data_IF_318818304194
#
_entry.id   IF_318818304194
#
_cell.length_a   1.000
_cell.length_b   1.000
_cell.length_c   1.000
_cell.angle_alpha   90.00
_cell.angle_beta   90.00
_cell.angle_gamma   90.00
#
_symmetry.space_group_name_H-M   'P 1'
#
loop_
_entity.id
_entity.type
_entity.pdbx_description
1 polymer ?
#
# COMPACT_ATOMS: atom_id res chain seq x y z
N UNK A 1 -6.23 -2.63 9.38
CA UNK A 1 -6.10 -1.70 8.05
C UNK A 1 -7.81 -2.54 7.53
N UNK A 2 -8.64 -1.13 7.18
CA UNK A 2 -9.73 -1.44 6.61
C UNK A 2 -9.55 -0.57 5.33
N UNK A 3 -11.02 -1.05 4.42
CA UNK A 3 -11.47 0.22 3.13
C UNK A 3 -13.04 0.46 3.77
N UNK A 4 -13.57 1.11 3.92
CA UNK A 4 -14.87 1.42 4.09
C UNK A 4 -14.78 2.66 3.28
N UNK A 5 -16.46 2.94 2.09
CA UNK A 5 -16.58 3.92 1.83
C UNK A 5 -15.51 4.82 0.95
N UNK A 6 -14.72 4.12 0.47
CA UNK A 6 -13.52 4.61 0.00
C UNK A 6 -12.67 5.22 0.25
N UNK A 7 -12.53 4.96 1.72
CA UNK A 7 -11.42 5.33 2.86
C UNK A 7 -10.85 4.62 3.69
N UNK A 8 -9.18 4.72 3.77
CA UNK A 8 -8.49 3.24 3.95
C UNK A 8 -8.15 4.19 5.19
N UNK A 9 -8.04 3.22 6.16
CA UNK A 9 -8.01 3.17 7.72
C UNK A 9 -6.80 1.81 8.28
N UNK A 10 -5.97 2.58 9.03
CA UNK A 10 -5.25 1.96 10.02
C UNK A 10 -5.51 2.16 10.99
N UNK A 11 -5.70 1.10 12.32
CA UNK A 11 -6.52 1.16 13.48
C UNK A 11 -7.41 2.37 13.77
N UNK A 12 -8.11 1.99 12.94
CA UNK A 12 -9.22 2.98 13.08
C UNK A 12 -9.46 4.60 12.51
N UNK A 13 -7.87 4.73 12.65
CA UNK A 13 -7.53 6.04 12.08
C UNK A 13 -7.09 6.23 10.27
N UNK A 14 -8.27 7.29 9.83
CA UNK A 14 -8.18 7.73 8.26
C UNK A 14 -6.35 8.28 7.97
N UNK A 15 -6.31 7.00 6.22
CA UNK A 15 -4.47 7.50 6.28
C UNK A 15 -4.88 8.42 4.61
N UNK A 16 -4.66 9.32 4.43
CA UNK A 16 -4.16 9.79 3.08
C UNK A 16 -3.25 9.30 2.22
N UNK A 17 -3.59 8.90 1.24
CA UNK A 17 -2.47 8.37 0.33
C UNK A 17 -2.54 9.29 -1.18
N UNK A 18 -1.81 10.43 -0.78
CA UNK A 18 -1.58 11.26 -2.12
C UNK A 18 -0.60 10.40 -3.22
N UNK A 19 0.03 9.31 -2.94
CA UNK A 19 0.79 8.43 -4.21
C UNK A 19 -0.09 7.83 -4.75
N UNK A 20 -1.30 7.26 -3.97
CA UNK A 20 -2.36 6.12 -4.60
C UNK A 20 -3.23 6.51 -5.98
N UNK A 21 -2.76 5.75 -7.45
CA UNK A 21 -3.91 6.01 -8.35
C UNK A 21 -5.09 5.32 -8.53
N UNK A 22 -6.10 5.64 -8.51
CA UNK A 22 -7.38 4.79 -8.76
C UNK A 22 -8.01 4.69 -7.20
N UNK A 23 -9.40 4.25 -6.72
CA UNK A 23 -10.22 3.79 -5.76
C UNK A 23 -9.28 2.92 -4.55
N UNK A 24 -9.29 2.80 -3.47
CA UNK A 24 -8.87 2.38 -2.62
C UNK A 24 -9.07 0.73 -2.70
N UNK A 25 -10.15 0.27 -3.25
CA UNK A 25 -10.69 -0.99 -3.95
C UNK A 25 -11.81 -0.80 -2.81
N UNK A 26 -12.42 -2.86 -3.28
CA UNK A 26 -13.85 -2.98 -2.25
C UNK A 26 -13.60 -2.56 -0.90
N UNK A 27 -14.70 -2.48 -0.36
CA UNK A 27 -14.64 -2.35 1.12
C UNK A 27 -14.64 -3.85 1.99
N UNK A 28 -13.97 -3.87 2.87
CA UNK A 28 -13.00 -5.02 3.71
C UNK A 28 -11.85 -4.63 4.77
N UNK A 29 -11.84 -5.63 5.77
CA UNK A 29 -11.27 -5.16 6.95
C UNK A 29 -10.10 -6.77 6.91
N UNK A 30 -9.05 -6.15 7.28
CA UNK A 30 -8.09 -7.11 7.56
C UNK A 30 -7.04 -6.85 9.35
N UNK A 31 -6.85 -8.18 9.82
CA UNK A 31 -5.53 -8.08 10.84
C UNK A 31 -4.91 -8.23 10.37
N UNK A 32 -3.51 -7.63 11.10
CA UNK A 32 -2.27 -7.63 10.32
C UNK A 32 -1.72 -7.67 11.93
N UNK A 33 -0.72 -9.14 12.04
CA UNK A 33 -0.47 -9.14 13.32
C UNK A 33 1.17 -8.61 12.72
N UNK A 34 1.83 -8.72 14.14
CA UNK A 34 3.28 -8.61 14.07
C UNK A 34 4.76 -9.35 13.11
N UNK A 35 4.22 -10.30 12.43
CA UNK A 35 4.71 -10.96 11.74
C UNK A 35 4.17 -10.91 9.96
N UNK A 36 3.11 -9.91 10.04
CA UNK A 36 2.65 -9.70 8.73
C UNK A 36 2.79 -8.29 7.92
N UNK A 37 2.74 -8.08 6.81
CA UNK A 37 1.97 -6.90 6.33
C UNK A 37 1.22 -6.98 4.87
N UNK A 38 0.27 -5.58 5.23
CA UNK A 38 -0.87 -5.43 3.91
C UNK A 38 -0.32 -4.45 3.24
N UNK A 39 -0.13 -5.41 1.64
CA UNK A 39 0.88 -4.25 0.57
C UNK A 39 -0.42 -4.37 -0.60
N UNK A 40 -0.13 -2.71 -0.44
CA UNK A 40 -1.14 -2.22 -1.84
C UNK A 40 -0.10 -1.24 -3.19
N UNK A 41 -0.46 -1.61 -4.40
CA UNK A 41 0.26 -1.23 -5.10
C UNK A 41 -0.10 0.52 -5.48
N UNK A 42 0.31 1.18 -5.64
CA UNK A 42 -0.16 2.49 -6.47
C UNK A 42 -0.87 2.67 -7.21
N UNK A 43 -0.88 1.87 -8.07
CA UNK A 43 -1.52 1.55 -9.20
C UNK A 43 -3.10 0.79 -8.92
N UNK A 44 -3.71 1.22 -8.20
CA UNK A 44 -4.81 0.76 -7.57
C UNK A 44 -5.49 0.24 -8.53
N UNK A 45 -6.24 0.45 -9.50
CA UNK A 45 -6.79 -0.03 -10.89
C UNK A 45 -6.14 -0.61 -11.73
N UNK A 46 -5.02 -0.96 -11.81
CA UNK A 46 -4.80 -1.98 -12.77
C UNK A 46 -4.04 -3.19 -12.25
N UNK A 47 -3.91 -3.20 -10.94
CA UNK A 47 -3.47 -4.59 -10.34
C UNK A 47 -4.68 -5.01 -9.59
N UNK A 48 -4.45 -6.41 -9.74
CA UNK A 48 -5.56 -7.35 -9.82
C UNK A 48 -4.76 -8.59 -8.63
N UNK A 49 -3.62 -8.06 -8.10
CA UNK A 49 -2.99 -9.10 -7.25
C UNK A 49 -2.32 -8.74 -6.10
N UNK A 50 -3.01 -8.30 -4.70
CA UNK A 50 -2.20 -7.29 -3.66
C UNK A 50 -3.09 -8.12 -3.01
N UNK A 51 -2.63 -7.30 -1.49
CA UNK A 51 -3.59 -7.46 0.08
C UNK A 51 -4.59 -7.49 -0.36
N UNK A 52 -5.50 -7.04 -0.86
CA UNK A 52 -7.35 -6.37 -0.62
C UNK A 52 -7.48 -8.24 -1.81
N UNK A 53 -7.30 -9.02 -2.01
CA UNK A 53 -7.38 -10.14 -2.92
C UNK A 53 -6.95 -11.46 -1.74
N UNK A 54 -5.75 -11.14 -1.78
CA UNK A 54 -5.29 -12.36 -0.99
C UNK A 54 -4.54 -12.48 0.51
N UNK A 55 -4.92 -11.04 0.97
CA UNK A 55 -4.80 -10.76 2.56
C UNK A 55 -3.01 -10.32 2.74
N UNK A 56 -3.29 -10.29 3.90
CA UNK A 56 -1.77 -9.82 4.51
C UNK A 56 -0.76 -11.10 4.06
N UNK A 57 0.40 -10.46 3.83
CA UNK A 57 1.89 -11.22 3.67
C UNK A 57 3.08 -11.26 4.70
N UNK A 58 3.51 -12.84 4.76
CA UNK A 58 4.49 -12.93 5.74
C UNK A 58 5.74 -11.55 5.49
N UNK A 59 5.94 -11.06 6.65
CA UNK A 59 7.55 -9.81 6.48
C UNK A 59 8.74 -10.66 6.40
N UNK A 60 8.60 -12.11 6.68
CA UNK A 60 9.74 -12.84 6.59
C UNK A 60 10.09 -13.32 5.19
N UNK A 61 11.60 -12.85 4.99
CA UNK A 61 11.93 -12.95 3.64
C UNK A 61 11.83 -11.46 3.08
N UNK A 62 11.40 -10.41 2.74
CA UNK A 62 11.02 -9.15 2.62
C UNK A 62 12.54 -8.57 2.49
N UNK A 63 12.63 -7.90 1.61
CA UNK A 63 13.56 -6.77 1.68
C UNK A 63 13.55 -5.45 1.39
N UNK A 64 13.66 -4.42 1.76
CA UNK A 64 13.98 -2.91 1.68
C UNK A 64 14.67 -2.86 0.43
N UNK A 65 14.39 -2.29 -0.44
CA UNK A 65 15.26 -1.32 -1.44
C UNK A 65 14.95 -0.32 -1.56
N UNK A 66 15.97 0.50 -1.52
CA UNK A 66 16.04 2.13 -1.55
C UNK A 66 16.86 2.27 -2.99
N UNK A 67 16.44 2.68 -3.59
CA UNK A 67 17.03 3.63 -5.09
C UNK A 67 17.11 5.20 -5.20
N UNK A 68 18.31 5.28 -4.51
CA UNK A 68 18.47 6.77 -4.60
C UNK A 68 18.61 7.68 -5.18
N UNK A 69 17.97 8.58 -6.00
CA UNK A 69 18.05 8.66 -8.04
C UNK A 69 18.84 10.64 -7.70
N UNK A 70 19.88 10.72 -7.44
CA UNK A 70 20.43 11.64 -7.84
C UNK A 70 20.15 12.04 -8.87
N UNK A 71 20.00 13.71 -9.02
CA UNK A 71 19.58 14.22 -10.17
C UNK A 71 20.80 15.00 -10.14
N UNK A 72 21.59 15.19 -11.62
CA UNK A 72 22.49 15.78 -11.85
C UNK A 72 21.70 17.46 -12.20
N UNK A 73 22.24 18.52 -11.46
CA UNK A 73 22.05 19.45 -11.47
C UNK A 73 22.29 19.73 -13.18
N UNK A 74 21.45 20.25 -14.37
CA UNK A 74 21.94 20.30 -15.45
C UNK A 74 22.67 22.20 -15.41
N UNK A 75 23.79 22.27 -15.30
CA UNK A 75 24.22 23.99 -15.90
C UNK A 75 23.42 25.19 -16.63
N UNK A 76 23.43 26.06 -16.07
CA UNK A 76 22.67 27.21 -16.72
C UNK A 76 22.98 27.61 -18.31
#
# INVERSE_FOLDING_TARGET
>A
VAVDDGTVTIDGAPLEEPWARGAPGPDGSWIVDDTSMFVVSDARELTRADSRTFGPVPVSGARRVIKVVRRTQADK
#
